data_IF_044255867033
#
_entry.id   IF_044255867033
#
_cell.length_a   1.000
_cell.length_b   1.000
_cell.length_c   1.000
_cell.angle_alpha   90.00
_cell.angle_beta   90.00
_cell.angle_gamma   90.00
#
_symmetry.space_group_name_H-M   'P 1'
#
loop_
_entity.id
_entity.type
_entity.pdbx_description
1 polymer ?
#
# COMPACT_ATOMS: atom_id res chain seq x y z
N UNK A 1 33.50 -4.86 -4.69
CA UNK A 1 34.04 -4.83 -5.97
C UNK A 1 34.86 -5.97 -6.61
N UNK A 2 34.68 -7.37 -5.77
CA UNK A 2 35.26 -8.09 -5.47
C UNK A 2 35.47 -9.23 -7.02
N UNK A 3 35.20 -8.32 -7.91
CA UNK A 3 34.46 -9.51 -9.50
C UNK A 3 34.46 -8.51 -10.68
N UNK A 4 34.72 -6.79 -10.61
CA UNK A 4 35.02 -6.01 -11.90
C UNK A 4 36.17 -5.36 -12.10
N UNK A 5 36.45 -5.71 -13.22
CA UNK A 5 37.81 -5.12 -13.96
C UNK A 5 38.12 -3.98 -13.86
N UNK A 6 39.15 -3.74 -13.06
CA UNK A 6 39.50 -1.88 -12.66
C UNK A 6 39.71 -1.10 -13.94
N UNK A 7 40.69 -2.23 -15.50
CA UNK A 7 40.86 -1.56 -16.46
C UNK A 7 39.04 -0.73 -17.20
N UNK A 8 38.44 -1.33 -16.96
CA UNK A 8 36.87 -1.46 -17.84
C UNK A 8 36.69 0.33 -17.20
N UNK A 9 36.87 0.31 -16.11
CA UNK A 9 36.40 2.18 -15.59
C UNK A 9 37.32 3.05 -16.12
N UNK A 10 38.52 2.69 -16.14
CA UNK A 10 39.71 3.76 -16.92
C UNK A 10 39.29 3.97 -18.22
N UNK A 11 39.21 3.04 -18.80
CA UNK A 11 38.31 3.08 -20.35
C UNK A 11 37.05 3.78 -20.82
N UNK A 12 36.38 3.18 -19.35
CA UNK A 12 35.00 4.13 -19.98
C UNK A 12 34.91 5.55 -19.73
N UNK A 13 35.59 6.11 -18.54
CA UNK A 13 36.27 7.14 -18.31
C UNK A 13 36.61 8.12 -19.40
N UNK A 14 37.74 7.77 -19.70
CA UNK A 14 38.31 7.84 -21.49
C UNK A 14 37.45 8.06 -22.12
N UNK A 15 36.42 7.14 -22.49
CA UNK A 15 35.68 7.29 -23.64
C UNK A 15 34.52 8.07 -23.56
N UNK A 16 33.96 8.52 -22.46
CA UNK A 16 32.35 9.29 -21.75
C UNK A 16 33.34 10.27 -21.86
N UNK A 17 34.34 11.06 -21.41
CA UNK A 17 35.02 12.32 -21.97
C UNK A 17 35.80 12.85 -22.78
N UNK A 18 35.77 12.11 -23.94
CA UNK A 18 36.40 12.44 -25.14
C UNK A 18 35.52 13.49 -26.03
N UNK A 19 36.06 14.51 -26.74
CA UNK A 19 35.95 15.26 -26.62
C UNK A 19 34.59 15.16 -28.34
N UNK A 20 35.19 13.96 -28.81
CA UNK A 20 33.17 13.33 -30.25
C UNK A 20 33.62 11.99 -29.24
N UNK A 21 32.44 12.03 -28.51
CA UNK A 21 31.68 11.00 -27.48
C UNK A 21 30.90 9.93 -28.76
N UNK A 22 31.91 9.32 -29.64
CA UNK A 22 31.27 8.02 -30.06
C UNK A 22 30.53 6.78 -29.81
N UNK A 23 30.83 6.71 -28.32
CA UNK A 23 29.19 5.79 -28.25
C UNK A 23 28.76 6.05 -27.25
N UNK A 24 27.38 5.65 -26.67
CA UNK A 24 26.47 5.42 -25.53
C UNK A 24 27.25 5.10 -24.17
N UNK A 25 26.95 4.90 -22.87
CA UNK A 25 27.27 3.82 -22.10
C UNK A 25 26.90 2.68 -22.31
N UNK A 26 25.99 2.30 -23.07
CA UNK A 26 25.70 0.91 -23.40
C UNK A 26 26.07 0.34 -24.70
N UNK A 27 26.54 1.26 -25.42
CA UNK A 27 27.03 1.18 -26.77
C UNK A 27 28.76 0.38 -26.73
N UNK A 28 29.28 1.16 -25.55
CA UNK A 28 30.72 1.00 -25.01
C UNK A 28 30.67 -0.33 -24.07
N UNK A 29 29.42 -0.83 -23.35
CA UNK A 29 29.48 -2.14 -22.50
C UNK A 29 29.32 -2.88 -23.36
N UNK A 30 29.18 -2.82 -24.30
CA UNK A 30 28.84 -3.98 -25.47
C UNK A 30 29.85 -4.79 -26.03
N UNK A 31 30.29 -3.46 -26.83
CA UNK A 31 31.79 -3.76 -27.62
C UNK A 31 32.79 -4.17 -26.84
N UNK A 32 33.12 -3.20 -25.45
CA UNK A 32 33.86 -4.18 -24.30
C UNK A 32 33.59 -5.94 -24.29
N UNK A 33 32.40 -5.86 -23.96
CA UNK A 33 32.19 -7.46 -23.98
C UNK A 33 32.64 -8.09 -25.08
N UNK A 34 32.65 -7.67 -26.10
CA UNK A 34 32.56 -8.46 -27.13
C UNK A 34 34.15 -8.97 -27.48
N UNK A 35 35.00 -7.63 -26.96
CA UNK A 35 36.95 -7.69 -27.06
C UNK A 35 37.06 -8.10 -26.01
N UNK A 36 36.76 -8.63 -24.75
CA UNK A 36 36.81 -9.12 -23.49
C UNK A 36 35.48 -9.96 -22.87
N UNK A 37 35.86 -10.90 -23.95
CA UNK A 37 34.53 -12.17 -23.18
C UNK A 37 35.12 -12.86 -21.62
N UNK A 38 35.90 -12.79 -21.58
CA UNK A 38 36.79 -13.44 -20.37
C UNK A 38 36.46 -12.46 -18.95
N UNK A 39 36.22 -11.01 -19.38
CA UNK A 39 36.14 -9.86 -18.13
C UNK A 39 34.95 -10.17 -17.63
N UNK A 40 35.11 -10.08 -16.35
CA UNK A 40 33.39 -9.82 -15.90
C UNK A 40 33.38 -8.42 -15.75
N UNK A 41 32.40 -7.67 -16.11
CA UNK A 41 31.60 -6.46 -16.59
C UNK A 41 30.47 -5.91 -16.36
N UNK A 42 30.50 -5.04 -15.37
CA UNK A 42 28.88 -3.96 -14.68
C UNK A 42 27.75 -4.38 -16.08
N UNK A 43 26.46 -4.50 -15.79
CA UNK A 43 25.71 -4.53 -16.55
C UNK A 43 25.18 -2.89 -16.62
N UNK A 44 24.68 -2.18 -17.60
CA UNK A 44 24.85 -0.87 -18.06
C UNK A 44 24.02 -0.26 -17.29
N UNK A 45 22.63 -0.66 -16.88
CA UNK A 45 21.84 -0.94 -15.87
C UNK A 45 22.79 -0.37 -14.11
N UNK A 46 23.65 -1.38 -13.73
CA UNK A 46 24.83 -1.28 -12.60
C UNK A 46 25.16 0.01 -13.16
N UNK A 47 25.98 0.36 -14.11
CA UNK A 47 26.64 1.67 -14.25
C UNK A 47 25.82 2.90 -14.46
N UNK A 48 24.74 2.91 -14.51
CA UNK A 48 23.76 4.25 -14.30
C UNK A 48 23.41 4.35 -12.77
N UNK A 49 23.48 2.86 -12.09
CA UNK A 49 23.66 3.03 -10.82
C UNK A 49 24.68 3.81 -9.72
N UNK A 50 26.08 3.42 -10.22
CA UNK A 50 26.88 3.42 -9.91
C UNK A 50 27.25 5.13 -9.82
N UNK A 51 27.16 5.66 -11.71
CA UNK A 51 27.08 6.74 -11.86
C UNK A 51 25.99 8.03 -10.99
N UNK A 52 25.35 7.32 -10.28
CA UNK A 52 23.88 7.86 -9.73
C UNK A 52 23.94 8.19 -8.32
N UNK A 53 24.93 7.26 -7.77
CA UNK A 53 25.53 7.14 -6.08
C UNK A 53 26.90 7.95 -6.22
N UNK A 54 27.66 8.03 -7.48
CA UNK A 54 29.09 8.63 -7.26
C UNK A 54 29.66 8.02 -7.08
N UNK A 55 29.97 6.86 -7.52
CA UNK A 55 31.22 5.34 -7.28
C UNK A 55 31.78 5.27 -8.24
N UNK A 56 31.78 6.49 -9.18
CA UNK A 56 33.14 6.28 -10.04
C UNK A 56 32.99 7.58 -10.95
N UNK A 57 34.28 8.14 -11.17
CA UNK A 57 34.62 9.58 -11.59
C UNK A 57 33.63 9.99 -12.64
N UNK A 58 32.72 9.46 -13.29
CA UNK A 58 31.78 9.66 -14.62
C UNK A 58 31.06 10.69 -13.62
N UNK A 59 30.70 12.20 -13.86
CA UNK A 59 29.35 12.62 -12.98
C UNK A 59 28.26 12.57 -14.45
N UNK A 60 26.65 12.83 -13.66
CA UNK A 60 25.55 12.72 -14.23
C UNK A 60 25.32 13.58 -15.08
N UNK A 61 26.46 15.02 -15.38
CA UNK A 61 26.44 15.47 -16.54
C UNK A 61 27.10 15.47 -17.44
N UNK A 62 27.98 14.53 -17.59
CA UNK A 62 28.85 13.85 -18.57
C UNK A 62 27.93 12.75 -19.46
N UNK A 63 26.59 12.72 -18.66
CA UNK A 63 25.89 12.14 -19.75
C UNK A 63 24.53 12.95 -20.26
N UNK A 64 24.03 13.07 -21.09
CA UNK A 64 23.15 13.93 -22.09
C UNK A 64 21.85 13.39 -21.41
N UNK A 65 21.67 11.94 -21.58
CA UNK A 65 20.06 11.10 -20.88
C UNK A 65 20.20 11.38 -19.80
N UNK A 66 21.01 11.28 -18.88
CA UNK A 66 20.86 11.49 -17.36
C UNK A 66 20.50 13.19 -16.80
N UNK A 67 21.14 14.05 -17.20
CA UNK A 67 20.64 15.46 -17.02
C UNK A 67 19.12 15.52 -17.94
N UNK A 68 18.91 14.80 -18.82
CA UNK A 68 17.39 15.02 -19.66
C UNK A 68 15.92 14.29 -18.68
N UNK A 69 16.15 13.28 -17.69
CA UNK A 69 15.73 12.79 -17.02
C UNK A 69 14.97 13.97 -16.13
N UNK A 70 13.78 14.22 -15.93
CA UNK A 70 13.08 15.18 -14.80
C UNK A 70 12.87 14.00 -13.73
N UNK A 71 13.61 14.91 -12.75
CA UNK A 71 13.22 14.28 -11.50
C UNK A 71 11.95 13.84 -10.89
N UNK A 72 11.78 12.77 -10.95
CA UNK A 72 10.69 12.43 -9.99
C UNK A 72 10.23 12.97 -8.50
N UNK A 73 9.09 13.89 -8.16
CA UNK A 73 8.76 14.15 -7.05
C UNK A 73 9.42 13.17 -6.21
N UNK A 74 9.85 13.35 -4.88
CA UNK A 74 9.67 12.07 -3.75
C UNK A 74 8.11 11.77 -3.97
N UNK A 75 8.61 10.32 -4.04
CA UNK A 75 7.13 9.45 -3.22
C UNK A 75 7.00 10.27 -1.73
N UNK A 76 5.90 11.19 -1.60
CA UNK A 76 5.72 10.81 -0.11
C UNK A 76 4.91 10.25 0.27
N UNK A 77 5.33 9.00 0.92
CA UNK A 77 4.78 7.84 1.71
C UNK A 77 3.65 8.34 2.98
N UNK A 78 2.85 8.85 2.17
CA UNK A 78 1.20 8.98 2.95
C UNK A 78 1.12 7.63 3.88
N UNK A 79 1.64 7.79 5.19
CA UNK A 79 1.18 6.72 6.01
C UNK A 79 -0.39 6.91 6.03
N UNK A 80 -0.88 5.46 5.65
CA UNK A 80 -2.76 5.38 6.13
C UNK A 80 -2.86 5.41 7.59
N UNK A 81 -3.43 6.30 7.56
CA UNK A 81 -4.27 6.90 8.87
C UNK A 81 -4.98 6.19 9.29
N UNK A 82 -5.83 5.08 7.95
CA UNK A 82 -6.97 4.26 8.59
C UNK A 82 -6.22 2.97 9.45
N UNK A 83 -6.85 2.97 10.87
CA UNK A 83 -6.65 2.22 11.70
C UNK A 83 -7.68 1.07 11.52
N UNK A 84 -6.94 -0.42 10.79
CA UNK A 84 -8.13 -1.33 10.64
C UNK A 84 -8.49 -2.15 12.09
N UNK A 85 -9.79 -2.21 12.01
CA UNK A 85 -9.96 -3.29 13.29
C UNK A 85 -8.90 -4.72 13.18
N UNK A 86 -9.04 -5.57 14.44
CA UNK A 86 -8.56 -6.48 14.64
C UNK A 86 -9.38 -7.66 13.73
N UNK A 87 -7.78 -8.85 13.37
CA UNK A 87 -8.74 -9.57 12.33
C UNK A 87 -9.49 -10.75 12.64
N UNK A 88 -10.18 -10.91 12.08
CA UNK A 88 -11.78 -11.78 12.14
C UNK A 88 -10.95 -13.03 12.84
N UNK A 89 -9.83 -13.28 12.55
CA UNK A 89 -9.02 -14.47 12.93
C UNK A 89 -8.63 -14.59 14.60
N UNK A 90 -8.08 -13.09 15.04
CA UNK A 90 -8.20 -12.75 16.45
C UNK A 90 -8.73 -12.29 17.19
N UNK A 91 -10.17 -12.60 17.15
CA UNK A 91 -11.56 -12.75 17.60
C UNK A 91 -11.53 -13.88 18.77
N UNK A 92 -11.51 -13.37 20.17
CA UNK A 92 -11.37 -14.77 20.81
C UNK A 92 -12.69 -15.41 21.25
N UNK A 93 -12.17 -17.22 21.12
CA UNK A 93 -13.23 -18.08 21.08
C UNK A 93 -14.38 -17.99 21.89
N UNK A 94 -14.02 -17.32 22.62
CA UNK A 94 -16.02 -16.98 23.58
C UNK A 94 -16.97 -16.49 22.84
N UNK A 95 -16.53 -15.37 21.50
CA UNK A 95 -17.62 -14.93 21.14
C UNK A 95 -18.18 -15.46 19.80
N UNK A 96 -17.41 -16.77 19.50
CA UNK A 96 -17.73 -17.42 18.56
C UNK A 96 -18.61 -18.43 18.78
N UNK A 97 -18.52 -18.93 20.40
CA UNK A 97 -19.19 -20.32 20.86
C UNK A 97 -20.75 -19.74 21.16
N UNK A 98 -21.22 -18.29 20.78
CA UNK A 98 -22.05 -17.79 21.18
C UNK A 98 -22.90 -17.69 22.59
N UNK A 99 -22.22 -18.40 23.24
CA UNK A 99 -22.50 -18.67 25.01
C UNK A 99 -22.73 -17.33 25.86
N UNK A 100 -22.50 -16.18 25.76
CA UNK A 100 -23.25 -15.02 26.06
C UNK A 100 -23.96 -14.29 25.80
N UNK A 101 -25.23 -13.72 26.52
CA UNK A 101 -26.05 -12.35 26.14
C UNK A 101 -25.64 -11.59 25.70
N UNK A 102 -25.61 -11.05 24.89
CA UNK A 102 -25.23 -9.57 24.57
C UNK A 102 -24.18 -9.03 23.60
N UNK A 103 -23.54 -9.80 22.98
CA UNK A 103 -22.86 -9.84 21.41
C UNK A 103 -23.99 -9.38 20.33
N UNK A 104 -23.38 -7.71 19.68
CA UNK A 104 -24.40 -7.87 18.60
C UNK A 104 -23.63 -7.51 17.28
N UNK A 105 -23.75 -8.29 15.97
CA UNK A 105 -23.16 -8.20 15.17
C UNK A 105 -24.04 -6.44 14.58
N UNK A 106 -23.24 -6.05 13.41
CA UNK A 106 -24.00 -5.03 12.75
C UNK A 106 -23.84 -5.46 11.10
N UNK A 107 -24.67 -5.63 10.50
CA UNK A 107 -24.40 -5.90 9.16
C UNK A 107 -25.40 -4.77 8.30
N UNK A 108 -24.58 -4.35 7.20
CA UNK A 108 -25.38 -3.46 6.40
C UNK A 108 -25.43 -3.82 4.55
N UNK A 109 -26.88 -4.13 4.47
CA UNK A 109 -27.47 -4.37 3.16
C UNK A 109 -27.44 -3.45 2.12
N UNK A 110 -26.43 -3.16 0.92
CA UNK A 110 -26.67 -2.43 0.38
C UNK A 110 -27.57 -2.95 -0.90
N UNK A 111 -28.72 -1.68 -1.54
CA UNK A 111 -29.53 -2.15 -2.74
C UNK A 111 -28.94 -1.70 -4.06
N UNK A 112 -29.50 -1.88 -4.97
CA UNK A 112 -28.79 -2.01 -6.10
C UNK A 112 -28.47 -0.49 -6.85
N UNK A 113 -27.24 -0.39 -6.72
CA UNK A 113 -26.27 0.75 -6.96
C UNK A 113 -27.01 1.94 -7.68
N UNK A 114 -27.34 2.65 -7.41
CA UNK A 114 -27.68 4.58 -7.53
C UNK A 114 -27.07 5.45 -6.54
N UNK A 115 -26.83 6.55 -6.85
CA UNK A 115 -25.76 7.46 -5.84
C UNK A 115 -26.29 7.26 -4.95
N UNK A 116 -26.68 7.64 -4.05
CA UNK A 116 -27.27 8.36 -2.63
C UNK A 116 -28.34 7.47 -2.11
N UNK A 117 -27.92 5.84 -2.39
CA UNK A 117 -28.84 4.90 -1.94
C UNK A 117 -29.33 4.39 -0.10
N UNK A 118 -30.22 4.49 0.02
CA UNK A 118 -30.65 4.35 1.49
C UNK A 118 -30.13 2.57 1.55
N UNK A 119 -29.68 2.60 2.90
CA UNK A 119 -29.12 1.28 3.52
C UNK A 119 -29.98 0.62 4.43
N UNK A 120 -29.77 -0.69 4.67
CA UNK A 120 -30.80 -1.39 5.89
C UNK A 120 -29.79 -1.82 6.31
N UNK A 121 -29.68 -1.23 7.73
CA UNK A 121 -28.78 -1.86 8.77
C UNK A 121 -29.58 -2.93 9.41
N UNK A 122 -28.81 -4.27 9.44
CA UNK A 122 -29.53 -5.26 10.48
C UNK A 122 -28.19 -5.26 12.04
N UNK A 123 -29.04 -5.24 13.07
CA UNK A 123 -28.64 -5.25 14.36
C UNK A 123 -29.06 -6.99 14.72
N UNK A 124 -27.93 -7.55 15.19
CA UNK A 124 -28.53 -9.17 15.72
C UNK A 124 -27.74 -9.35 16.59
N UNK A 125 -28.65 -9.69 17.59
CA UNK A 125 -28.20 -10.27 18.61
C UNK A 125 -27.64 -12.05 19.06
N UNK A 126 -26.35 -12.72 19.41
CA UNK A 126 -26.12 -13.86 18.76
C UNK A 126 -26.57 -15.00 19.79
N UNK A 127 -26.38 -14.76 21.08
CA UNK A 127 -27.29 -15.87 21.62
C UNK A 127 -28.33 -15.86 21.47
N UNK A 128 -29.50 -14.89 21.83
CA UNK A 128 -30.75 -14.65 21.28
C UNK A 128 -32.05 -14.92 19.74
N UNK A 129 -30.69 -14.28 19.06
CA UNK A 129 -31.05 -14.08 17.46
C UNK A 129 -31.88 -13.31 17.50
N UNK A 130 -32.20 -11.99 18.34
CA UNK A 130 -33.18 -11.38 18.33
C UNK A 130 -32.66 -10.36 17.32
N UNK A 131 -33.69 -10.00 16.19
CA UNK A 131 -33.12 -9.24 15.25
C UNK A 131 -33.29 -7.43 15.31
N UNK A 132 -32.95 -6.46 14.70
CA UNK A 132 -33.64 -5.50 14.11
C UNK A 132 -33.18 -5.24 13.25
N UNK A 133 -34.03 -4.13 12.22
CA UNK A 133 -33.80 -3.56 10.66
C UNK A 133 -34.32 -2.55 10.57
N UNK A 134 -33.13 -1.38 10.31
CA UNK A 134 -33.57 -0.08 9.97
C UNK A 134 -33.23 0.69 8.88
N UNK A 135 -33.73 0.96 8.53
CA UNK A 135 -33.29 1.79 7.13
C UNK A 135 -32.60 3.27 7.15
N UNK A 136 -31.17 3.52 6.74
CA UNK A 136 -30.51 4.52 6.69
C UNK A 136 -30.75 4.92 5.37
N UNK A 137 -30.41 6.54 5.67
CA UNK A 137 -30.18 7.13 4.38
C UNK A 137 -28.69 6.86 3.46
N UNK A 138 -28.20 6.63 4.27
CA UNK A 138 -26.65 6.46 3.74
C UNK A 138 -26.00 5.32 4.69
N UNK A 139 -24.69 5.17 3.86
CA UNK A 139 -23.73 4.20 4.86
C UNK A 139 -22.45 4.64 5.55
N UNK A 140 -22.76 6.54 5.53
CA UNK A 140 -21.81 7.22 6.45
C UNK A 140 -21.62 6.84 7.66
N UNK A 141 -20.37 6.92 8.38
CA UNK A 141 -19.88 6.66 9.83
C UNK A 141 -20.55 7.13 10.99
N UNK A 142 -21.42 8.07 10.41
CA UNK A 142 -22.22 9.65 11.24
C UNK A 142 -23.21 8.76 11.51
N UNK A 143 -23.81 8.27 10.55
CA UNK A 143 -25.71 8.05 10.04
C UNK A 143 -25.96 6.65 11.09
N UNK A 144 -24.67 6.05 11.04
CA UNK A 144 -24.75 4.71 11.52
C UNK A 144 -24.51 4.69 13.28
N UNK A 145 -23.91 5.37 13.57
CA UNK A 145 -23.76 5.52 14.93
C UNK A 145 -24.92 6.34 15.22
N UNK A 146 -25.38 7.41 14.38
CA UNK A 146 -26.55 7.66 15.47
C UNK A 146 -27.72 6.82 15.51
N UNK A 147 -28.13 6.08 14.38
CA UNK A 147 -29.25 5.20 14.42
C UNK A 147 -28.69 3.94 15.51
N UNK A 148 -27.56 3.51 15.71
CA UNK A 148 -27.18 2.55 16.77
C UNK A 148 -27.40 3.14 17.91
N UNK A 149 -26.75 4.48 18.27
CA UNK A 149 -27.89 5.08 19.44
C UNK A 149 -29.28 5.06 19.88
N UNK A 150 -29.47 5.93 18.85
CA UNK A 150 -31.00 5.84 18.71
C UNK A 150 -31.77 4.50 19.09
N UNK A 151 -31.56 3.20 18.41
CA UNK A 151 -31.83 1.78 19.13
C UNK A 151 -31.63 1.76 20.02
N UNK A 152 -30.14 1.82 20.60
CA UNK A 152 -30.39 1.27 22.18
C UNK A 152 -31.09 2.30 23.11
N UNK A 153 -31.26 3.56 22.56
CA UNK A 153 -32.38 4.42 23.33
C UNK A 153 -33.76 3.74 23.40
N UNK A 154 -34.38 3.34 22.65
CA UNK A 154 -36.09 2.93 22.80
C UNK A 154 -36.14 1.41 22.97
N UNK A 155 -35.04 0.84 22.49
CA UNK A 155 -35.10 -0.33 23.54
C UNK A 155 -34.25 -0.41 24.74
N UNK A 156 -35.76 -0.31 25.37
CA UNK A 156 -34.87 -0.81 27.29
C UNK A 156 -34.63 -1.73 27.41
N UNK A 157 -33.66 -2.19 26.74
CA UNK A 157 -32.79 -3.62 27.00
C UNK A 157 -31.57 -3.03 27.47
N UNK A 158 -31.00 -2.46 28.80
CA UNK A 158 -30.09 -2.37 29.26
C UNK A 158 -29.27 -3.90 29.24
N UNK A 159 -28.12 -3.63 29.45
CA UNK A 159 -27.18 -4.55 29.65
C UNK A 159 -26.23 -5.27 28.84
N UNK A 160 -25.16 -5.03 28.07
CA UNK A 160 -24.14 -5.85 27.65
C UNK A 160 -23.33 -4.44 26.89
N UNK A 161 -22.02 -5.47 26.98
CA UNK A 161 -20.37 -5.50 26.94
C UNK A 161 -20.26 -5.85 25.55
N UNK A 162 -19.72 -4.86 24.54
CA UNK A 162 -19.35 -4.96 23.21
C UNK A 162 -19.97 -5.00 21.92
N UNK A 163 -19.98 -4.08 20.88
CA UNK A 163 -20.31 -4.76 19.74
C UNK A 163 -19.58 -4.80 18.80
N UNK A 164 -19.73 -6.19 18.38
CA UNK A 164 -18.37 -6.64 17.18
C UNK A 164 -19.24 -6.42 15.64
N UNK A 165 -18.43 -5.17 14.99
CA UNK A 165 -18.90 -5.19 14.02
C UNK A 165 -18.16 -5.82 12.86
N UNK A 166 -18.97 -6.69 11.99
CA UNK A 166 -18.05 -7.79 10.82
C UNK A 166 -18.89 -7.20 10.00
N UNK A 167 -17.90 -5.90 9.28
CA UNK A 167 -17.62 -6.16 8.12
C UNK A 167 -16.82 -4.59 7.64
N UNK A 168 -15.69 -4.31 7.68
CA UNK A 168 -14.64 -3.81 6.93
C UNK A 168 -14.86 -2.52 7.40
N UNK A 169 -15.40 -1.46 8.07
CA UNK A 169 -15.26 -0.58 8.55
C UNK A 169 -15.66 -0.57 10.64
N UNK A 170 -14.58 -0.04 11.38
CA UNK A 170 -14.74 -0.53 13.36
C UNK A 170 -14.58 0.61 13.09
N UNK A 171 -16.18 0.87 13.67
CA UNK A 171 -17.12 2.19 14.11
C UNK A 171 -16.67 2.07 16.01
N UNK A 172 -15.68 3.10 16.24
CA UNK A 172 -15.23 3.22 17.66
C UNK A 172 -17.15 4.18 18.58
N UNK A 173 -17.90 3.54 19.09
CA UNK A 173 -18.59 4.60 19.76
C UNK A 173 -17.39 4.84 21.25
#
# INVERSE_FOLDING_TARGET
>A
MDQCSPTFFEKLDKAVKSNVRRHSVDTFVHEYKEEHPTETIPSTKILYCYIAVGFIFIKPIDLPKMVSIRKMSKYKTTVNKKTFGKSIEECPETINNHSEFGHWEIELVLGKKTKGDAVIMTLVERQTRFALACKLPNKQAETINEAVKNSWLNTRLLLSHQITALNSVAYRI
#
